data_IF_403542320267
#
_entry.id   IF_403542320267
#
_cell.length_a   1.000
_cell.length_b   1.000
_cell.length_c   1.000
_cell.angle_alpha   90.00
_cell.angle_beta   90.00
_cell.angle_gamma   90.00
#
_symmetry.space_group_name_H-M   'P 1'
#
loop_
_entity.id
_entity.type
_entity.pdbx_description
1 polymer ?
#
# COMPACT_ATOMS: atom_id res chain seq x y z
N UNK A 1 17.59 10.54 -2.36
CA UNK A 1 17.84 8.99 -2.57
C UNK A 1 16.10 8.99 -2.43
N UNK A 2 15.42 8.43 -2.91
CA UNK A 2 13.90 8.46 -3.53
C UNK A 2 13.24 7.01 -3.00
N UNK A 3 12.22 6.70 -1.97
CA UNK A 3 11.50 5.66 -1.45
C UNK A 3 10.51 5.52 -2.53
N UNK A 4 9.97 4.32 -3.19
CA UNK A 4 9.21 3.71 -3.92
C UNK A 4 8.89 1.88 -3.31
N UNK A 5 7.40 2.46 -2.82
CA UNK A 5 6.60 1.03 -2.53
C UNK A 5 6.12 0.30 -4.23
N UNK A 6 6.32 -0.71 -3.74
CA UNK A 6 6.03 -1.56 -5.50
C UNK A 6 5.00 -2.31 -5.18
N UNK A 7 4.28 -3.04 -5.51
CA UNK A 7 2.53 -3.60 -4.92
C UNK A 7 2.68 -5.06 -6.48
N UNK A 8 2.93 -6.42 -5.83
CA UNK A 8 2.32 -7.06 -6.64
C UNK A 8 1.02 -7.73 -6.38
N UNK A 9 0.51 -8.06 -7.17
CA UNK A 9 -1.01 -8.67 -7.47
C UNK A 9 -0.15 -10.22 -7.51
N UNK A 10 -0.57 -10.67 -6.36
CA UNK A 10 -0.18 -12.39 -6.27
C UNK A 10 -1.22 -13.03 -7.26
N UNK A 11 -1.72 -14.22 -6.22
CA UNK A 11 -3.52 -14.89 -6.99
C UNK A 11 -4.42 -14.35 -6.67
N UNK A 12 -5.31 -14.27 -7.78
CA UNK A 12 -6.71 -13.91 -7.89
C UNK A 12 -7.63 -15.31 -6.73
N UNK A 13 -7.25 -16.19 -7.16
CA UNK A 13 -7.65 -17.38 -6.39
C UNK A 13 -6.64 -18.82 -5.73
N UNK A 14 -7.16 -19.48 -5.03
CA UNK A 14 -5.56 -19.87 -3.96
C UNK A 14 -5.18 -21.02 -5.13
N UNK A 15 -6.07 -21.44 -6.12
CA UNK A 15 -5.58 -22.69 -7.01
C UNK A 15 -4.85 -21.61 -8.04
N UNK A 16 -4.70 -20.41 -8.60
CA UNK A 16 -4.53 -19.90 -9.74
C UNK A 16 -2.44 -20.22 -9.93
N UNK A 17 -2.13 -21.04 -10.88
CA UNK A 17 -1.19 -21.37 -11.15
C UNK A 17 0.04 -19.91 -11.31
N UNK A 18 0.58 -19.16 -11.03
CA UNK A 18 1.43 -18.19 -11.18
C UNK A 18 3.04 -18.62 -11.22
N UNK A 19 3.58 -17.39 -11.85
CA UNK A 19 5.01 -17.43 -12.20
C UNK A 19 5.40 -16.50 -11.48
N UNK A 20 6.10 -16.69 -10.10
CA UNK A 20 7.31 -15.82 -9.16
C UNK A 20 5.89 -14.90 -8.13
N UNK A 21 6.24 -14.22 -8.30
CA UNK A 21 5.19 -13.24 -7.16
C UNK A 21 3.82 -12.51 -7.93
N UNK A 22 3.93 -12.69 -9.25
CA UNK A 22 1.99 -12.31 -9.76
C UNK A 22 2.89 -11.41 -11.20
N UNK A 23 1.64 -10.48 -11.15
CA UNK A 23 1.30 -9.20 -11.98
C UNK A 23 1.91 -8.48 -11.38
N UNK A 24 2.71 -7.36 -12.28
CA UNK A 24 3.15 -5.62 -11.48
C UNK A 24 1.79 -4.60 -11.00
N UNK A 25 1.90 -4.46 -9.82
CA UNK A 25 0.59 -3.62 -9.33
C UNK A 25 0.89 -2.35 -9.29
N UNK A 26 0.55 -1.44 -8.94
CA UNK A 26 0.81 0.31 -9.16
C UNK A 26 1.97 0.39 -8.31
N UNK A 27 2.86 1.33 -8.83
CA UNK A 27 4.48 1.79 -7.90
C UNK A 27 3.75 3.17 -7.01
N UNK A 28 3.95 2.84 -5.64
CA UNK A 28 3.34 3.95 -4.97
C UNK A 28 4.84 4.92 -4.91
N UNK A 29 5.24 6.25 -4.99
CA UNK A 29 5.88 6.82 -4.36
C UNK A 29 6.54 8.30 -5.44
N UNK A 30 7.32 8.83 -4.82
CA UNK A 30 8.08 9.01 -4.12
C UNK A 30 7.73 9.25 -2.39
N UNK A 31 8.20 8.31 -1.75
CA UNK A 31 7.50 8.69 -0.10
C UNK A 31 8.80 8.89 0.93
N UNK A 32 8.04 9.29 1.80
CA UNK A 32 9.00 9.58 3.12
C UNK A 32 9.80 8.49 3.75
N UNK A 33 9.25 7.33 3.89
CA UNK A 33 9.09 5.87 4.53
C UNK A 33 7.55 5.62 4.56
N UNK A 34 7.68 4.08 4.61
CA UNK A 34 6.73 2.92 4.82
C UNK A 34 7.43 2.08 6.17
N UNK A 35 6.44 2.13 6.96
CA UNK A 35 6.66 1.81 8.40
C UNK A 35 5.26 0.54 8.74
N UNK A 36 5.56 -0.85 8.66
CA UNK A 36 5.05 -1.53 9.58
C UNK A 36 5.22 -2.08 11.51
N UNK A 37 4.22 -1.74 11.77
CA UNK A 37 3.95 -2.43 13.22
C UNK A 37 3.47 -3.68 13.33
N UNK A 38 4.19 -4.87 14.06
CA UNK A 38 4.14 -6.03 14.53
C UNK A 38 2.74 -6.92 13.31
N UNK A 39 2.53 -6.24 12.14
CA UNK A 39 1.95 -6.98 11.10
C UNK A 39 0.82 -6.41 11.35
N UNK A 40 0.37 -5.30 11.93
CA UNK A 40 -0.94 -5.20 12.20
C UNK A 40 -1.32 -3.77 11.50
N UNK A 41 -0.24 -3.22 11.12
CA UNK A 41 -0.40 -2.04 10.60
C UNK A 41 0.49 -1.83 9.48
N UNK A 42 0.45 -0.92 7.98
CA UNK A 42 1.36 -0.11 6.90
C UNK A 42 0.91 1.21 7.36
N UNK A 43 2.13 2.25 7.88
CA UNK A 43 2.14 3.67 7.35
C UNK A 43 2.90 3.96 6.52
N UNK A 44 1.97 4.65 5.35
CA UNK A 44 2.88 5.44 4.58
C UNK A 44 2.63 6.69 4.53
N UNK A 45 4.10 7.48 4.58
CA UNK A 45 4.01 8.98 4.53
C UNK A 45 4.47 9.36 3.22
N UNK A 46 4.19 10.53 2.37
CA UNK A 46 4.45 11.05 1.49
C UNK A 46 3.77 13.07 1.55
N UNK A 47 4.20 12.73 -0.10
CA UNK A 47 3.59 14.28 -0.20
C UNK A 47 1.84 14.50 -0.36
N UNK A 48 1.50 15.69 -0.24
CA UNK A 48 -0.15 15.57 -0.93
C UNK A 48 -0.56 15.05 -2.24
N UNK A 49 0.24 15.37 -3.13
CA UNK A 49 0.04 14.73 -4.78
C UNK A 49 0.36 13.61 -4.83
N UNK A 50 0.92 12.53 -4.05
CA UNK A 50 1.63 11.24 -4.02
C UNK A 50 0.35 10.50 -3.48
N UNK A 51 -0.06 10.95 -2.04
CA UNK A 51 -0.77 10.55 -1.03
C UNK A 51 -2.89 10.42 -1.51
N UNK A 52 -2.77 11.79 -2.46
CA UNK A 52 -4.34 12.08 -2.70
C UNK A 52 -4.41 11.08 -4.45
N UNK A 53 -3.22 10.83 -4.98
CA UNK A 53 -3.70 10.01 -6.09
C UNK A 53 -3.53 8.41 -5.69
N UNK A 54 -3.02 8.18 -5.03
CA UNK A 54 -3.50 6.64 -4.27
C UNK A 54 -4.11 6.14 -3.59
N UNK A 55 -4.48 7.43 -2.52
CA UNK A 55 -6.02 7.01 -1.66
C UNK A 55 -6.49 7.89 -1.94
N UNK A 56 -7.20 8.17 -2.65
CA UNK A 56 -8.07 9.49 -2.62
C UNK A 56 -9.35 9.88 -2.03
N UNK A 57 -9.71 8.81 -1.36
CA UNK A 57 -10.91 7.95 -0.40
C UNK A 57 -10.42 8.20 1.08
N UNK A 58 -9.17 8.55 1.23
CA UNK A 58 -8.45 8.40 2.59
C UNK A 58 -8.28 10.14 3.24
N UNK A 59 -9.07 10.10 4.08
CA UNK A 59 -8.93 11.61 4.96
C UNK A 59 -7.99 11.29 5.71
N UNK A 60 -6.70 12.03 5.25
CA UNK A 60 -5.12 12.31 5.51
C UNK A 60 -4.63 13.94 5.75
N UNK A 61 -4.51 14.42 6.88
CA UNK A 61 -4.42 15.81 7.44
C UNK A 61 -3.06 15.60 7.08
N UNK A 62 -2.56 17.00 6.28
CA UNK A 62 -1.26 17.47 5.75
C UNK A 62 -0.61 18.25 6.45
N UNK A 63 0.63 18.40 7.34
CA UNK A 63 1.42 19.06 7.60
C UNK A 63 2.64 19.29 6.87
N UNK A 64 2.83 20.55 6.57
CA UNK A 64 4.39 20.87 5.66
C UNK A 64 4.05 20.06 4.49
N UNK A 65 3.34 20.19 3.86
CA UNK A 65 3.23 19.12 2.68
C UNK A 65 3.43 17.56 2.36
N UNK A 66 3.09 17.21 4.05
CA UNK A 66 3.28 15.68 3.86
C UNK A 66 2.26 15.21 4.66
N UNK A 67 1.82 14.21 4.34
CA UNK A 67 0.96 13.05 5.20
C UNK A 67 1.13 12.02 5.47
N UNK A 68 0.41 11.27 6.25
CA UNK A 68 0.62 9.94 7.31
C UNK A 68 -0.71 9.39 6.64
N UNK A 69 -0.49 8.33 6.30
CA UNK A 69 -1.64 6.95 5.97
C UNK A 69 -1.61 5.81 6.89
N UNK A 70 -2.18 5.46 7.06
CA UNK A 70 -2.44 3.97 8.39
C UNK A 70 -3.43 2.87 7.38
N UNK A 71 -3.02 1.98 7.12
CA UNK A 71 -3.40 1.37 6.87
C UNK A 71 -3.61 -0.26 8.06
N UNK A 72 -4.73 -0.42 8.64
CA UNK A 72 -5.00 -1.47 9.48
C UNK A 72 -5.20 -3.18 8.63
N UNK A 73 -4.20 -3.85 9.02
CA UNK A 73 -4.35 -5.04 8.69
C UNK A 73 -4.86 -5.98 10.09
N UNK A 74 -6.12 -5.87 9.46
CA UNK A 74 -6.61 -6.86 10.36
C UNK A 74 -6.46 -8.30 10.48
N UNK A 75 -6.11 -8.98 11.24
CA UNK A 75 -5.83 -9.94 12.05
C UNK A 75 -5.51 -11.24 10.63
N UNK A 76 -6.25 -11.08 9.99
CA UNK A 76 -6.49 -12.14 8.47
C UNK A 76 -5.90 -11.29 7.61
N UNK A 77 -4.52 -10.94 7.01
CA UNK A 77 -4.38 -10.91 5.89
C UNK A 77 -5.64 -11.64 4.74
N UNK A 78 -6.92 -11.26 4.58
CA UNK A 78 -7.74 -11.90 3.98
C UNK A 78 -7.49 -12.04 2.42
N UNK A 79 -6.72 -12.44 1.70
CA UNK A 79 -6.81 -12.72 0.35
C UNK A 79 -8.02 -12.16 -0.49
N UNK A 80 -7.99 -11.33 -0.69
CA UNK A 80 -9.02 -10.83 -1.82
C UNK A 80 -9.85 -11.64 -2.52
N UNK A 81 -11.04 -11.80 -1.83
CA UNK A 81 -11.69 -13.10 -2.26
C UNK A 81 -11.93 -13.26 -3.74
N UNK A 82 -12.16 -12.45 -4.78
CA UNK A 82 -12.20 -12.48 -6.16
C UNK A 82 -13.61 -12.68 -6.49
N UNK A 83 -14.65 -11.79 -5.64
CA UNK A 83 -15.97 -11.78 -5.31
C UNK A 83 -16.44 -10.42 -5.92
#
# INVERSE_FOLDING_TARGET
MSLYLYLFHGRATPDQDMSDWGAAGPTIGPLSYVHTTYGSEVKIRGSKAVLEKFFPQAEIHFHDGLGEHAIQLAGDCLPHDGK
#
